data_IF_487222037062
#
_entry.id   IF_487222037062
#
_cell.length_a   1.000
_cell.length_b   1.000
_cell.length_c   1.000
_cell.angle_alpha   90.00
_cell.angle_beta   90.00
_cell.angle_gamma   90.00
#
_symmetry.space_group_name_H-M   'P 1'
#
loop_
_entity.id
_entity.type
_entity.pdbx_description
1 polymer ?
#
# COMPACT_ATOMS: atom_id res chain seq x y z
N UNK A 1 -22.39 -8.25 -56.96
CA UNK A 1 -20.61 -8.25 -56.23
C UNK A 1 -20.80 -6.76 -54.83
N UNK A 2 -20.98 -7.82 -54.02
CA UNK A 2 -21.43 -6.70 -52.57
C UNK A 2 -20.00 -6.92 -52.14
N UNK A 3 -18.92 -6.18 -51.91
CA UNK A 3 -17.95 -5.57 -51.75
C UNK A 3 -18.07 -5.82 -49.63
N UNK A 4 -17.22 -6.48 -49.46
CA UNK A 4 -17.47 -7.01 -47.70
C UNK A 4 -16.39 -6.35 -47.19
N UNK A 5 -16.80 -5.06 -46.93
CA UNK A 5 -15.77 -3.95 -46.34
C UNK A 5 -15.50 -4.78 -45.14
N UNK A 6 -14.08 -5.19 -44.66
CA UNK A 6 -13.67 -5.67 -43.21
C UNK A 6 -13.38 -4.51 -42.32
N UNK A 7 -13.79 -4.54 -40.95
CA UNK A 7 -13.55 -3.46 -40.36
C UNK A 7 -12.48 -3.31 -40.10
N UNK A 8 -11.70 -2.05 -39.80
CA UNK A 8 -10.58 -1.94 -39.35
C UNK A 8 -10.06 -2.21 -37.84
N UNK A 9 -8.88 -3.01 -37.75
CA UNK A 9 -8.54 -4.07 -36.62
C UNK A 9 -7.64 -2.27 -35.90
N UNK A 10 -8.48 -2.27 -34.45
CA UNK A 10 -7.52 -0.74 -33.58
C UNK A 10 -6.35 -1.18 -33.54
N UNK A 11 -5.49 -0.51 -34.06
CA UNK A 11 -4.27 -0.13 -34.31
C UNK A 11 -3.94 -0.18 -32.98
N UNK A 12 -3.29 -0.72 -31.26
CA UNK A 12 -3.24 0.04 -30.31
C UNK A 12 -2.13 0.49 -30.19
N UNK A 13 -2.14 1.81 -30.35
CA UNK A 13 -0.92 2.84 -29.96
C UNK A 13 -0.02 2.69 -28.38
N UNK A 14 0.89 1.78 -28.70
CA UNK A 14 1.96 1.35 -27.95
C UNK A 14 2.24 2.50 -27.52
N UNK A 15 2.59 3.37 -26.25
CA UNK A 15 3.82 4.44 -26.11
C UNK A 15 5.12 3.99 -26.49
N UNK A 16 5.57 5.11 -27.23
CA UNK A 16 7.05 4.75 -27.49
C UNK A 16 7.85 4.47 -25.90
N UNK A 17 7.17 5.03 -25.11
CA UNK A 17 7.70 5.11 -23.64
C UNK A 17 7.85 3.31 -23.38
N UNK A 18 6.86 2.80 -23.81
CA UNK A 18 6.67 1.53 -23.04
C UNK A 18 7.48 0.73 -23.96
N UNK A 19 7.70 0.58 -25.22
CA UNK A 19 8.69 0.08 -25.82
C UNK A 19 9.93 0.44 -25.61
N UNK A 20 10.27 1.03 -25.42
CA UNK A 20 11.93 1.99 -24.93
C UNK A 20 12.28 1.09 -23.20
N UNK A 21 10.95 1.03 -22.38
CA UNK A 21 11.28 0.78 -21.03
C UNK A 21 11.89 -0.68 -21.70
N UNK A 22 10.90 -1.57 -22.39
CA UNK A 22 10.55 -2.95 -22.51
C UNK A 22 11.82 -3.21 -23.11
N UNK A 23 12.54 -2.37 -23.88
CA UNK A 23 14.22 -2.73 -24.77
C UNK A 23 15.03 -2.75 -24.08
N UNK A 24 15.27 -1.76 -22.74
CA UNK A 24 16.25 -1.46 -21.83
C UNK A 24 16.09 -2.63 -20.71
N UNK A 25 14.55 -2.86 -20.63
CA UNK A 25 14.76 -4.12 -19.25
C UNK A 25 15.15 -5.51 -19.97
N UNK A 26 14.91 -5.51 -21.76
CA UNK A 26 15.21 -7.27 -21.96
C UNK A 26 17.05 -6.49 -22.44
N UNK A 27 17.16 -5.87 -22.82
CA UNK A 27 18.84 -5.64 -22.80
C UNK A 27 19.39 -5.87 -21.47
N UNK A 28 19.20 -5.59 -20.45
CA UNK A 28 19.34 -5.28 -19.01
C UNK A 28 19.46 -7.03 -18.75
N UNK A 29 18.26 -7.58 -19.17
CA UNK A 29 18.27 -9.30 -18.71
C UNK A 29 18.95 -10.09 -20.03
N UNK A 30 19.53 -9.50 -21.05
CA UNK A 30 20.03 -10.29 -21.17
C UNK A 30 21.91 -10.56 -21.04
N UNK A 31 22.40 -9.50 -20.02
CA UNK A 31 23.35 -9.54 -18.99
C UNK A 31 23.27 -10.89 -17.95
N UNK A 32 23.88 -12.23 -18.18
CA UNK A 32 24.11 -13.42 -17.20
C UNK A 32 23.65 -12.59 -15.47
N UNK A 33 24.79 -11.55 -15.56
CA UNK A 33 25.19 -11.55 -14.01
C UNK A 33 24.03 -10.37 -13.73
N UNK A 34 23.18 -9.55 -14.14
CA UNK A 34 22.42 -8.93 -13.30
C UNK A 34 21.03 -9.80 -13.01
N UNK A 35 20.85 -10.88 -13.97
CA UNK A 35 19.14 -11.91 -13.53
C UNK A 35 20.11 -12.49 -12.56
N UNK A 36 21.34 -12.50 -12.16
CA UNK A 36 21.66 -13.56 -10.82
C UNK A 36 21.66 -12.87 -10.05
N UNK A 37 22.04 -11.02 -10.35
CA UNK A 37 21.96 -10.20 -8.68
C UNK A 37 20.08 -10.27 -8.67
N UNK A 38 19.60 -9.96 -9.62
CA UNK A 38 18.47 -9.80 -9.43
C UNK A 38 17.50 -10.82 -8.85
N UNK A 39 17.59 -11.86 -9.12
CA UNK A 39 17.12 -13.32 -8.62
C UNK A 39 17.28 -13.48 -7.45
N UNK A 40 18.41 -13.27 -7.03
CA UNK A 40 18.73 -13.24 -5.59
C UNK A 40 18.84 -12.55 -4.58
N UNK A 41 18.92 -11.34 -5.19
CA UNK A 41 18.97 -9.92 -4.47
C UNK A 41 17.50 -9.85 -4.36
N UNK A 42 16.47 -10.24 -5.07
CA UNK A 42 14.89 -9.74 -4.52
C UNK A 42 14.09 -10.80 -4.27
N UNK A 43 14.73 -12.49 -3.98
CA UNK A 43 14.12 -13.23 -2.65
C UNK A 43 13.22 -12.88 -2.35
N UNK A 44 13.26 -11.70 -1.00
CA UNK A 44 12.13 -10.95 -0.10
C UNK A 44 11.25 -10.82 -0.40
N UNK A 45 11.52 -9.84 -2.03
CA UNK A 45 10.31 -9.44 -2.43
C UNK A 45 9.50 -10.41 -2.87
N UNK A 46 9.62 -11.30 -3.61
CA UNK A 46 9.38 -12.61 -3.77
C UNK A 46 8.79 -13.20 -3.12
N UNK A 47 9.12 -13.69 -1.93
CA UNK A 47 8.42 -13.72 -0.15
C UNK A 47 7.07 -12.68 -0.18
N UNK A 48 7.53 -11.85 0.21
CA UNK A 48 6.45 -11.13 0.30
C UNK A 48 5.25 -10.69 -0.36
N UNK A 49 5.58 -11.19 -1.84
CA UNK A 49 4.47 -10.95 -2.50
C UNK A 49 3.58 -12.59 -2.73
N UNK A 50 4.47 -13.69 -2.04
CA UNK A 50 3.66 -15.02 -1.73
C UNK A 50 2.78 -14.57 -1.02
N UNK A 51 3.21 -14.40 0.62
CA UNK A 51 3.07 -14.40 1.47
C UNK A 51 1.76 -13.36 1.65
N UNK A 52 1.79 -12.18 1.12
CA UNK A 52 0.59 -10.93 0.69
C UNK A 52 -1.10 -11.77 -0.01
N UNK A 53 -1.28 -12.14 0.77
CA UNK A 53 -3.14 -12.93 0.43
C UNK A 53 -4.08 -11.71 0.07
N UNK A 54 -3.81 -10.43 0.81
CA UNK A 54 -4.99 -9.69 0.56
C UNK A 54 -5.06 -8.48 -0.44
N UNK A 55 -6.00 -8.06 -1.11
CA UNK A 55 -5.55 -6.93 -2.03
C UNK A 55 -6.33 -5.73 -1.41
N UNK A 56 -5.86 -4.25 -1.79
CA UNK A 56 -4.08 -4.50 -2.63
C UNK A 56 -3.26 -4.89 -1.72
N UNK A 57 -2.13 -5.16 -2.53
CA UNK A 57 -0.74 -5.98 -1.92
C UNK A 57 0.08 -4.47 -1.19
N UNK A 58 -0.08 -3.69 -0.41
CA UNK A 58 0.42 -2.77 0.27
C UNK A 58 1.76 -3.17 1.08
N UNK A 59 2.03 -4.03 1.23
CA UNK A 59 3.24 -4.77 1.56
C UNK A 59 4.28 -5.60 0.59
N UNK A 60 3.61 -6.19 0.07
CA UNK A 60 4.87 -6.51 -0.99
C UNK A 60 5.13 -5.39 -2.14
N UNK A 61 4.20 -3.92 -2.17
CA UNK A 61 4.80 -3.29 -3.29
C UNK A 61 5.92 -2.25 -2.61
N UNK A 62 5.68 -1.98 -1.16
CA UNK A 62 6.82 -1.19 0.03
C UNK A 62 7.65 -2.24 0.00
N UNK A 63 7.84 -3.59 0.07
CA UNK A 63 8.87 -4.39 0.33
C UNK A 63 9.71 -4.38 -0.63
N UNK A 64 8.98 -4.55 -2.20
CA UNK A 64 9.67 -4.91 -3.42
C UNK A 64 10.49 -4.01 -3.67
N UNK A 65 10.19 -2.49 -3.49
CA UNK A 65 10.31 -1.11 -3.66
C UNK A 65 11.60 -0.69 -3.27
N UNK A 66 11.81 -1.37 -1.82
CA UNK A 66 12.53 -1.04 -0.98
C UNK A 66 13.90 -2.05 -1.27
N UNK A 67 13.15 -3.09 -1.25
CA UNK A 67 14.41 -4.40 -1.78
C UNK A 67 15.40 -3.97 -2.57
N UNK A 68 14.89 -3.32 -4.08
CA UNK A 68 14.91 -3.02 -5.13
C UNK A 68 16.06 -1.49 -5.07
N UNK A 69 15.65 -0.69 -4.02
CA UNK A 69 16.67 0.23 -3.74
C UNK A 69 18.38 0.09 -3.50
N UNK A 70 18.29 -1.47 -2.56
CA UNK A 70 19.04 -2.39 -1.36
C UNK A 70 19.89 -2.67 -2.73
N UNK A 71 19.41 -3.66 -3.85
CA UNK A 71 19.74 -4.25 -4.93
C UNK A 71 20.39 -3.05 -5.98
N UNK A 72 20.39 -2.13 -5.87
CA UNK A 72 20.38 -0.80 -7.10
C UNK A 72 21.62 -0.25 -6.79
N UNK A 73 22.67 -0.39 -5.91
CA UNK A 73 23.54 -0.21 -5.79
C UNK A 73 24.77 -0.89 -6.61
N UNK A 74 24.60 -2.15 -6.12
CA UNK A 74 25.09 -3.71 -6.53
C UNK A 74 24.85 -3.86 -8.14
N UNK A 75 23.40 -3.29 -8.35
CA UNK A 75 23.36 -3.52 -10.39
C UNK A 75 24.05 -2.61 -10.85
N UNK A 76 24.21 -1.05 -10.49
CA UNK A 76 25.19 0.28 -10.88
C UNK A 76 26.48 -0.59 -11.04
N UNK A 77 26.83 -0.85 -9.93
CA UNK A 77 28.67 -1.71 -9.80
C UNK A 77 28.63 -2.44 -10.83
N UNK A 78 28.03 -3.38 -11.21
CA UNK A 78 28.66 -4.68 -12.03
C UNK A 78 27.91 -3.89 -13.87
N UNK A 79 27.16 -2.86 -14.03
CA UNK A 79 26.76 -2.26 -15.14
C UNK A 79 28.11 -1.46 -15.31
N UNK A 80 28.55 -0.60 -14.83
CA UNK A 80 30.05 0.09 -14.56
C UNK A 80 31.11 -0.33 -14.45
N UNK A 81 31.00 -1.72 -13.88
CA UNK A 81 32.48 -2.89 -14.14
C UNK A 81 32.38 -3.94 -14.78
N UNK A 82 33.37 -4.52 -14.25
CA UNK A 82 33.41 -5.80 -15.43
C UNK A 82 32.44 -6.67 -15.50
N UNK A 83 31.10 -6.88 -16.43
CA UNK A 83 30.31 -7.60 -16.97
C UNK A 83 30.63 -9.05 -16.26
N UNK A 84 31.04 -9.71 -15.80
CA UNK A 84 31.69 -10.72 -15.68
C UNK A 84 30.16 -11.85 -14.59
N UNK A 85 30.07 -12.76 -14.42
CA UNK A 85 29.78 -13.85 -13.58
C UNK A 85 30.21 -14.05 -12.23
N UNK A 86 31.53 -13.90 -12.37
CA UNK A 86 32.47 -13.88 -10.99
C UNK A 86 32.51 -12.76 -10.25
N UNK A 87 32.26 -11.79 -10.60
CA UNK A 87 31.67 -10.76 -9.97
C UNK A 87 30.25 -10.31 -8.83
N UNK A 88 29.47 -10.64 -9.70
CA UNK A 88 27.96 -10.87 -9.49
C UNK A 88 28.05 -11.95 -8.31
N UNK A 89 28.85 -13.20 -8.56
CA UNK A 89 28.78 -14.05 -7.53
C UNK A 89 29.72 -13.48 -5.68
N UNK A 90 30.89 -12.60 -6.56
CA UNK A 90 31.00 -12.41 -5.23
C UNK A 90 29.94 -11.33 -4.36
N UNK A 91 29.64 -10.30 -5.43
CA UNK A 91 28.62 -9.84 -4.40
C UNK A 91 27.59 -10.40 -3.48
N UNK A 92 26.93 -11.50 -4.32
CA UNK A 92 26.16 -12.40 -3.47
C UNK A 92 26.54 -13.27 -2.35
N UNK A 93 27.93 -13.87 -2.60
CA UNK A 93 28.86 -14.06 -1.30
C UNK A 93 29.08 -13.70 -0.14
N UNK A 94 29.57 -12.30 -0.77
CA UNK A 94 29.43 -11.43 0.55
C UNK A 94 28.36 -10.84 1.21
N UNK A 95 28.48 -11.11 2.73
CA UNK A 95 27.78 -11.25 4.10
C UNK A 95 27.32 -9.89 4.05
N UNK A 96 28.26 -8.44 4.03
CA UNK A 96 27.87 -6.84 3.49
C UNK A 96 27.22 -6.92 2.82
N UNK A 97 26.86 -7.27 1.41
CA UNK A 97 25.92 -7.07 0.24
C UNK A 97 24.67 -7.42 0.68
N UNK A 98 24.34 -8.86 1.18
CA UNK A 98 23.95 -9.53 1.71
C UNK A 98 22.91 -8.92 2.68
N UNK A 99 23.64 -8.48 3.55
CA UNK A 99 22.94 -7.11 4.94
C UNK A 99 22.52 -6.18 4.66
N UNK A 100 22.96 -5.72 3.00
CA UNK A 100 22.20 -4.42 2.82
C UNK A 100 21.21 -4.56 2.03
N UNK A 101 21.17 -5.53 1.00
CA UNK A 101 19.89 -6.02 0.10
C UNK A 101 18.98 -6.50 0.64
N UNK A 102 19.06 -7.71 1.87
CA UNK A 102 17.93 -7.66 2.84
C UNK A 102 17.74 -7.11 3.74
N UNK A 103 18.17 -6.30 4.48
CA UNK A 103 18.00 -5.18 5.51
C UNK A 103 17.25 -3.69 5.07
N UNK A 104 17.43 -3.49 3.65
CA UNK A 104 16.05 -2.44 2.59
C UNK A 104 15.23 -3.36 2.69
N UNK A 105 15.09 -4.42 2.67
CA UNK A 105 13.79 -5.19 2.13
C UNK A 105 12.98 -5.33 3.94
N UNK A 106 13.95 -5.56 4.74
CA UNK A 106 13.28 -5.56 5.99
C UNK A 106 12.52 -4.31 6.38
N UNK A 107 13.56 -3.25 5.80
CA UNK A 107 12.98 -1.81 6.08
C UNK A 107 11.52 -1.35 5.08
N UNK A 108 11.07 -1.97 4.03
CA UNK A 108 10.09 -1.80 3.58
C UNK A 108 8.98 -2.56 4.73
N UNK A 109 9.18 -3.96 4.96
CA UNK A 109 8.01 -4.26 6.15
C UNK A 109 7.65 -3.59 7.79
N UNK A 110 9.07 -2.90 7.77
CA UNK A 110 9.10 -1.72 9.16
C UNK A 110 8.06 -0.82 8.61
N UNK A 111 8.49 -0.29 7.73
CA UNK A 111 7.50 1.28 6.75
C UNK A 111 5.92 0.62 7.02
N UNK A 112 5.21 -0.69 6.04
CA UNK A 112 4.49 -0.91 6.08
C UNK A 112 3.96 -1.28 7.68
N UNK A 113 4.17 -1.79 8.83
CA UNK A 113 3.88 -1.98 10.35
C UNK A 113 3.67 -0.73 10.66
N UNK A 114 4.47 0.33 10.83
CA UNK A 114 4.57 1.71 11.02
C UNK A 114 3.83 2.44 10.43
N UNK A 115 3.17 2.77 8.97
CA UNK A 115 2.61 3.76 8.91
C UNK A 115 1.12 3.55 9.37
N UNK A 116 0.12 2.33 9.06
CA UNK A 116 -1.25 2.04 9.59
C UNK A 116 -1.72 3.86 10.72
N UNK A 117 -0.97 2.53 11.83
CA UNK A 117 -0.79 3.19 13.46
C UNK A 117 -1.10 4.64 13.16
N UNK A 118 0.07 5.28 12.67
CA UNK A 118 0.49 6.43 12.65
C UNK A 118 -0.55 7.59 11.57
N UNK A 119 -0.79 6.68 10.34
CA UNK A 119 -2.07 7.56 9.56
C UNK A 119 -3.49 7.29 10.75
N UNK A 120 -3.71 6.35 11.65
CA UNK A 120 -4.88 5.56 12.10
C UNK A 120 -4.58 6.83 13.54
N UNK A 121 -3.71 8.08 13.99
CA UNK A 121 -4.08 8.24 15.16
C UNK A 121 -4.09 10.12 14.57
N UNK A 122 -3.05 10.48 13.56
CA UNK A 122 -3.74 11.70 12.56
C UNK A 122 -5.18 11.93 12.36
N UNK A 123 -5.72 10.64 11.66
CA UNK A 123 -7.44 10.49 11.36
C UNK A 123 -8.24 10.69 12.52
N UNK A 124 -7.86 10.49 13.89
CA UNK A 124 -8.46 10.06 14.71
C UNK A 124 -8.55 12.02 15.12
N UNK A 125 -7.42 12.34 15.81
CA UNK A 125 -7.14 14.17 15.66
C UNK A 125 -8.62 14.81 14.82
N UNK A 126 -8.24 14.43 13.50
CA UNK A 126 -8.38 15.51 12.49
C UNK A 126 -10.48 15.10 12.33
N UNK A 127 -10.73 14.10 13.13
CA UNK A 127 -11.97 13.58 13.21
C UNK A 127 -12.42 14.30 14.49
N UNK A 128 -12.06 14.29 15.68
CA UNK A 128 -12.25 15.13 16.87
C UNK A 128 -12.24 16.30 16.25
N UNK A 129 -11.32 17.09 15.42
CA UNK A 129 -11.21 18.45 15.65
C UNK A 129 -12.64 19.04 14.71
N UNK A 130 -13.05 18.30 13.57
CA UNK A 130 -14.18 17.75 12.71
C UNK A 130 -15.43 17.81 13.44
N UNK A 131 -15.40 17.06 14.35
CA UNK A 131 -16.88 16.77 15.29
C UNK A 131 -17.00 17.82 16.61
N UNK A 132 -16.16 18.39 16.72
CA UNK A 132 -15.98 19.48 17.99
C UNK A 132 -16.35 21.07 16.87
N UNK A 133 -16.13 21.25 15.62
CA UNK A 133 -16.71 22.28 14.33
C UNK A 133 -18.33 21.76 14.45
N UNK A 134 -18.44 20.68 13.95
CA UNK A 134 -19.76 20.22 13.46
C UNK A 134 -21.06 20.82 14.94
N UNK A 135 -20.51 20.14 16.22
CA UNK A 135 -21.15 20.51 17.56
C UNK A 135 -21.39 21.95 17.64
N UNK A 136 -20.01 22.48 17.27
CA UNK A 136 -20.35 24.71 17.23
C UNK A 136 -21.18 24.72 16.67
N UNK A 137 -21.36 24.74 14.74
CA UNK A 137 -21.99 24.92 14.00
C UNK A 137 -23.48 24.29 14.46
N UNK A 138 -23.34 23.39 15.33
CA UNK A 138 -25.14 22.34 15.90
C UNK A 138 -25.72 23.68 16.69
N UNK A 139 -25.00 24.32 17.73
CA UNK A 139 -25.33 25.38 19.14
C UNK A 139 -25.47 26.29 18.06
N UNK A 140 -24.82 27.42 17.18
CA UNK A 140 -25.13 28.27 16.77
C UNK A 140 -26.81 28.13 16.04
N UNK A 141 -26.94 27.57 15.40
CA UNK A 141 -28.34 27.04 14.49
C UNK A 141 -29.56 26.80 15.75
N UNK A 142 -28.85 26.27 17.31
CA UNK A 142 -30.16 26.13 17.88
C UNK A 142 -29.92 27.22 18.56
N UNK A 143 -29.30 28.21 18.49
CA UNK A 143 -29.57 29.66 19.44
C UNK A 143 -30.00 30.48 18.42
N UNK A 144 -30.11 30.48 17.24
CA UNK A 144 -30.86 31.42 16.15
C UNK A 144 -32.41 31.02 15.79
N UNK A 145 -32.14 29.22 15.97
CA UNK A 145 -33.33 28.97 15.28
C UNK A 145 -34.48 28.17 16.25
N UNK A 146 -34.05 28.11 17.86
CA UNK A 146 -34.65 27.33 18.64
C UNK A 146 -34.43 25.63 18.75
N UNK A 147 -34.54 24.94 19.69
CA UNK A 147 -34.29 23.97 20.06
C UNK A 147 -35.49 23.35 18.68
N UNK A 148 -36.58 23.05 18.45
CA UNK A 148 -37.10 22.70 17.47
C UNK A 148 -36.35 22.00 16.01
N UNK A 149 -35.36 22.74 16.12
CA UNK A 149 -34.21 22.52 14.60
C UNK A 149 -32.99 20.92 14.88
N UNK A 150 -33.22 20.98 16.51
CA UNK A 150 -32.25 19.72 16.66
C UNK A 150 -33.29 18.63 16.55
N UNK A 151 -32.42 17.85 15.85
CA UNK A 151 -33.24 16.75 15.11
C UNK A 151 -33.07 15.65 16.19
N UNK A 152 -33.14 16.02 17.38
CA UNK A 152 -33.33 14.71 18.53
C UNK A 152 -34.49 13.91 18.04
N UNK A 153 -34.18 12.75 17.73
CA UNK A 153 -34.58 11.40 17.45
C UNK A 153 -34.75 10.99 19.30
N UNK A 154 -35.98 11.16 19.55
CA UNK A 154 -36.15 10.87 20.67
C UNK A 154 -35.55 9.79 21.44
N UNK A 155 -34.72 10.23 22.20
CA UNK A 155 -33.78 8.79 23.17
C UNK A 155 -35.05 7.72 23.43
N UNK A 156 -35.16 6.31 23.69
CA UNK A 156 -36.25 5.47 23.81
C UNK A 156 -36.18 5.71 25.13
N UNK A 157 -36.20 6.32 26.23
CA UNK A 157 -36.46 6.28 27.96
C UNK A 157 -36.84 4.84 28.13
N UNK A 158 -36.28 4.10 28.68
CA UNK A 158 -36.57 2.79 28.72
C UNK A 158 -37.54 2.87 29.92
N UNK A 159 -39.16 2.45 29.43
CA UNK A 159 -40.01 2.58 30.40
C UNK A 159 -39.83 2.44 31.66
N UNK A 160 -39.99 3.30 32.91
CA UNK A 160 -40.24 2.74 34.33
C UNK A 160 -40.95 1.27 33.77
N UNK A 161 -40.76 -0.01 34.33
CA UNK A 161 -41.33 -0.85 34.94
C UNK A 161 -42.36 -0.32 36.10
N UNK A 162 -43.92 -0.32 36.26
CA UNK A 162 -44.81 0.00 37.15
C UNK A 162 -44.13 -0.89 38.48
N UNK A 163 -43.62 0.06 39.19
CA UNK A 163 -43.96 -0.95 40.81
C UNK A 163 -44.62 -1.47 41.09
N UNK A 164 -44.83 -2.75 41.16
CA UNK A 164 -46.17 -3.65 41.19
C UNK A 164 -46.28 -3.58 43.35
N UNK A 165 -46.83 -2.68 43.75
CA UNK A 165 -47.32 -2.44 45.10
C UNK A 165 -48.44 -3.68 45.41
N UNK A 166 -48.19 -4.36 46.53
CA UNK A 166 -48.87 -4.71 46.89
C UNK A 166 -49.90 -6.62 46.67
N UNK A 167 -49.68 -7.12 47.95
CA UNK A 167 -51.04 -8.35 48.18
C UNK A 167 -50.57 -10.03 48.01
N UNK A 168 -49.88 -10.24 48.81
CA UNK A 168 -50.29 -11.43 49.53
C UNK A 168 -48.65 -11.89 51.08
N UNK A 169 -49.15 -11.65 51.85
CA UNK A 169 -50.28 -11.79 53.37
C UNK A 169 -50.86 -13.58 52.54
N UNK A 170 -50.21 -14.36 53.29
CA UNK A 170 -50.43 -15.53 54.22
C UNK A 170 -49.00 -16.67 54.44
#
# INVERSE_FOLDING_TARGET
MADKKQPPIPKTKGSPFILVVLLLVSAVIISLPTVLLLFFGMLPSIVAFIVERTKPRYAAICVSAMNFSGVLPYLLDSWAGDHTVSEAMNMLTNVFSLMVMYSSSAFGWLIFIAVPPVVATFLAVINERRIAQLRKRQREIIAEWGIGVAGEKPEKTPAAKPVETAAAAS
#
